data_IF_642769495759
#
_entry.id   IF_642769495759
#
_cell.length_a   1.000
_cell.length_b   1.000
_cell.length_c   1.000
_cell.angle_alpha   90.00
_cell.angle_beta   90.00
_cell.angle_gamma   90.00
#
_symmetry.space_group_name_H-M   'P 1'
#
loop_
_entity.id
_entity.type
_entity.pdbx_description
1 polymer ?
#
# COMPACT_ATOMS: atom_id res chain seq x y z
N UNK A 1 19.35 85.37 11.02
CA UNK A 1 18.39 84.84 9.98
C UNK A 1 17.85 83.75 11.06
N UNK A 2 16.49 84.00 11.07
CA UNK A 2 15.75 82.79 12.22
C UNK A 2 14.62 82.40 10.74
N UNK A 3 14.99 81.19 10.50
CA UNK A 3 13.76 80.15 9.99
C UNK A 3 12.83 79.22 11.02
N UNK A 4 11.53 79.35 10.05
CA UNK A 4 10.53 79.46 11.58
C UNK A 4 9.90 77.86 11.13
N UNK A 5 9.41 77.10 12.52
CA UNK A 5 8.77 75.86 12.68
C UNK A 5 7.48 75.39 11.57
N UNK A 6 7.85 74.61 10.61
CA UNK A 6 6.50 74.29 10.03
C UNK A 6 5.74 73.08 10.92
N UNK A 7 4.49 73.21 11.60
CA UNK A 7 3.46 72.74 12.22
C UNK A 7 2.82 71.57 11.47
N UNK A 8 3.34 70.19 11.38
CA UNK A 8 3.02 68.97 10.53
C UNK A 8 1.66 68.52 10.85
N UNK A 9 0.63 68.41 9.87
CA UNK A 9 -0.55 67.78 9.92
C UNK A 9 -0.74 66.79 10.47
N UNK A 10 -1.61 66.38 10.99
CA UNK A 10 -2.18 64.47 11.24
C UNK A 10 -2.36 64.27 10.04
N UNK A 11 -1.68 63.44 9.19
CA UNK A 11 -2.39 62.51 8.13
C UNK A 11 -3.29 61.64 9.24
N UNK A 12 -4.44 61.27 9.17
CA UNK A 12 -5.53 60.46 9.04
C UNK A 12 -4.94 59.05 8.23
N UNK A 13 -4.60 57.89 9.15
CA UNK A 13 -4.50 56.90 8.54
C UNK A 13 -5.90 55.46 8.58
N UNK A 14 -6.25 55.11 7.19
CA UNK A 14 -7.44 54.63 8.05
C UNK A 14 -7.50 53.24 8.14
N UNK A 15 -6.22 52.76 8.24
CA UNK A 15 -5.88 51.56 8.88
C UNK A 15 -6.17 51.23 10.31
N UNK A 16 -6.46 51.90 11.03
CA UNK A 16 -6.95 52.41 12.55
C UNK A 16 -7.88 51.31 12.72
N UNK A 17 -8.97 50.57 12.28
CA UNK A 17 -9.79 49.83 12.35
C UNK A 17 -10.37 48.08 11.97
N UNK A 18 -9.39 47.97 11.48
CA UNK A 18 -9.30 46.26 11.17
C UNK A 18 -9.49 45.84 12.43
N UNK A 19 -10.48 44.93 12.73
CA UNK A 19 -10.42 44.28 13.82
C UNK A 19 -9.91 43.21 13.34
N UNK A 20 -8.92 42.35 13.38
CA UNK A 20 -7.84 41.47 12.78
C UNK A 20 -9.24 39.67 13.44
N UNK A 21 -9.91 40.01 14.76
CA UNK A 21 -10.94 38.81 14.74
C UNK A 21 -11.71 38.75 14.31
N UNK A 22 -12.63 39.71 13.26
CA UNK A 22 -13.53 40.08 12.63
C UNK A 22 -13.49 39.39 11.27
N UNK A 23 -12.19 39.68 10.76
CA UNK A 23 -11.45 39.20 9.93
C UNK A 23 -11.43 37.73 9.60
N UNK A 24 -10.83 37.01 10.66
CA UNK A 24 -10.83 35.58 10.89
C UNK A 24 -12.53 34.84 10.96
N UNK A 25 -12.96 35.58 11.50
CA UNK A 25 -14.32 34.99 11.49
C UNK A 25 -15.12 34.99 10.34
N UNK A 26 -14.92 35.94 9.07
CA UNK A 26 -15.04 36.08 8.12
C UNK A 26 -14.63 34.71 7.42
N UNK A 27 -13.51 34.69 7.29
CA UNK A 27 -12.62 33.39 6.89
C UNK A 27 -13.12 32.45 7.10
N UNK A 28 -13.45 31.98 8.52
CA UNK A 28 -13.96 31.09 9.07
C UNK A 28 -15.68 30.79 8.03
N UNK A 29 -16.22 31.53 8.31
CA UNK A 29 -17.30 31.39 7.59
C UNK A 29 -17.79 31.19 5.77
N UNK A 30 -16.22 31.96 5.35
CA UNK A 30 -16.29 31.51 4.03
C UNK A 30 -15.69 30.27 3.73
N UNK A 31 -14.84 29.41 4.89
CA UNK A 31 -14.36 28.09 4.61
C UNK A 31 -15.47 27.22 4.45
N UNK A 32 -16.24 27.18 6.09
CA UNK A 32 -17.58 26.27 6.02
C UNK A 32 -18.48 26.59 4.73
N UNK A 33 -18.80 27.58 4.45
CA UNK A 33 -19.53 27.55 3.33
C UNK A 33 -19.06 26.72 1.79
N UNK A 34 -17.42 26.81 1.42
CA UNK A 34 -17.01 26.60 0.52
C UNK A 34 -17.21 24.85 0.11
N UNK A 35 -17.03 24.58 1.93
CA UNK A 35 -16.73 23.39 2.19
C UNK A 35 -18.11 22.17 2.15
N UNK A 36 -18.97 22.94 2.77
CA UNK A 36 -20.69 22.52 2.42
C UNK A 36 -21.19 22.17 1.11
N UNK A 37 -20.53 23.70 0.08
CA UNK A 37 -20.57 23.52 -1.16
C UNK A 37 -19.71 22.57 -1.94
N UNK A 38 -18.68 21.81 -1.71
CA UNK A 38 -18.45 20.96 -2.46
C UNK A 38 -18.96 19.84 -2.01
N UNK A 39 -19.54 19.17 -0.50
CA UNK A 39 -19.61 18.33 0.17
C UNK A 39 -21.41 18.15 -0.59
N UNK A 40 -22.44 18.76 -0.37
CA UNK A 40 -23.37 19.01 -2.09
C UNK A 40 -23.40 18.48 -2.94
N UNK A 41 -22.57 18.99 -3.67
CA UNK A 41 -22.18 18.75 -5.10
C UNK A 41 -21.64 17.45 -5.38
N UNK A 42 -20.80 17.14 -4.44
CA UNK A 42 -20.36 15.19 -4.43
C UNK A 42 -21.42 14.44 -3.95
N UNK A 43 -22.75 14.38 -3.02
CA UNK A 43 -23.97 14.16 -2.99
C UNK A 43 -24.71 13.68 -4.23
N UNK A 44 -24.81 15.09 -4.77
CA UNK A 44 -26.02 15.37 -5.99
C UNK A 44 -25.02 14.46 -7.30
N UNK A 45 -23.89 14.32 -7.87
CA UNK A 45 -23.25 13.43 -7.68
C UNK A 45 -23.32 12.41 -8.54
N UNK A 46 -22.81 11.90 -6.88
CA UNK A 46 -23.47 9.99 -6.83
C UNK A 46 -25.04 9.60 -6.74
N UNK A 47 -25.70 10.65 -6.42
CA UNK A 47 -27.54 10.42 -6.83
C UNK A 47 -27.52 10.79 -8.14
N UNK A 48 -26.85 11.40 -9.50
CA UNK A 48 -27.27 11.12 -10.70
C UNK A 48 -26.36 9.76 -11.39
N UNK A 49 -25.24 9.37 -10.69
CA UNK A 49 -24.37 8.41 -11.42
C UNK A 49 -25.22 6.94 -10.66
N UNK A 50 -25.73 7.25 -9.73
CA UNK A 50 -26.99 5.85 -8.89
C UNK A 50 -28.19 6.05 -9.77
N UNK A 51 -28.62 6.62 -10.55
CA UNK A 51 -29.78 6.29 -11.36
C UNK A 51 -29.34 6.34 -13.02
N UNK A 52 -28.38 6.83 -13.53
CA UNK A 52 -27.70 6.58 -14.82
C UNK A 52 -27.47 4.93 -15.02
N UNK A 53 -27.04 4.37 -13.37
CA UNK A 53 -26.95 2.79 -13.51
C UNK A 53 -27.96 2.46 -12.86
N UNK A 54 -28.60 2.49 -12.59
CA UNK A 54 -30.27 2.09 -12.25
C UNK A 54 -30.71 1.58 -13.90
N UNK A 55 -30.89 2.56 -14.66
CA UNK A 55 -31.47 3.15 -15.92
C UNK A 55 -30.81 2.14 -17.12
N UNK A 56 -29.89 2.33 -16.82
CA UNK A 56 -28.86 0.84 -17.86
C UNK A 56 -29.51 -0.68 -17.81
N UNK A 57 -29.73 -0.63 -16.43
CA UNK A 57 -29.82 -2.21 -15.52
C UNK A 57 -31.49 -2.14 -16.36
N UNK A 58 -32.61 -1.20 -16.34
CA UNK A 58 -33.72 -1.56 -16.29
C UNK A 58 -33.88 -1.99 -18.13
N UNK A 59 -33.06 -2.58 -18.67
CA UNK A 59 -33.55 -2.80 -20.28
C UNK A 59 -33.24 -4.23 -20.66
N UNK A 60 -32.60 -5.32 -19.44
CA UNK A 60 -32.87 -6.40 -18.82
C UNK A 60 -33.28 -6.87 -17.85
N UNK A 61 -34.78 -7.31 -18.07
CA UNK A 61 -35.31 -8.02 -17.21
C UNK A 61 -36.64 -8.65 -17.71
N UNK A 62 -36.66 -9.67 -18.41
CA UNK A 62 -37.64 -10.54 -18.57
C UNK A 62 -36.94 -11.74 -19.14
N UNK A 63 -35.74 -12.38 -17.81
CA UNK A 63 -35.83 -13.90 -18.26
C UNK A 63 -35.53 -14.63 -16.85
N UNK A 64 -36.22 -15.39 -16.57
CA UNK A 64 -36.56 -16.01 -15.11
C UNK A 64 -35.18 -16.83 -14.63
N UNK A 65 -34.85 -16.27 -13.65
CA UNK A 65 -34.08 -17.07 -12.26
C UNK A 65 -33.44 -18.66 -12.63
N UNK A 66 -32.23 -18.41 -13.53
CA UNK A 66 -31.27 -19.49 -13.57
C UNK A 66 -30.07 -18.84 -13.20
N UNK A 67 -29.94 -19.36 -11.65
CA UNK A 67 -28.62 -19.45 -11.10
C UNK A 67 -27.53 -19.41 -12.17
N UNK A 68 -26.89 -18.70 -12.87
CA UNK A 68 -26.00 -18.32 -13.79
C UNK A 68 -24.43 -18.89 -12.89
N UNK A 69 -24.64 -20.23 -12.87
CA UNK A 69 -23.37 -20.82 -12.34
C UNK A 69 -22.63 -20.90 -13.84
N UNK A 70 -21.74 -20.03 -14.31
CA UNK A 70 -20.39 -19.51 -14.59
C UNK A 70 -19.70 -20.79 -14.36
N UNK A 71 -19.27 -22.01 -15.47
CA UNK A 71 -18.31 -23.24 -14.59
C UNK A 71 -17.13 -22.55 -13.95
N UNK A 72 -17.30 -22.16 -13.02
CA UNK A 72 -15.81 -22.10 -12.17
C UNK A 72 -14.71 -22.02 -12.64
N UNK A 73 -14.25 -21.09 -13.39
CA UNK A 73 -12.57 -21.04 -13.94
C UNK A 73 -11.82 -21.60 -13.54
N UNK A 74 -11.29 -22.50 -13.82
CA UNK A 74 -9.72 -22.98 -13.12
C UNK A 74 -8.42 -22.20 -13.34
N UNK A 75 -8.33 -21.57 -12.18
CA UNK A 75 -7.19 -21.07 -11.95
C UNK A 75 -5.43 -21.78 -11.79
N UNK A 76 -5.53 -21.95 -12.96
CA UNK A 76 -4.01 -23.03 -13.59
C UNK A 76 -3.31 -22.59 -14.07
N UNK A 77 -3.07 -21.27 -14.78
CA UNK A 77 -2.20 -20.39 -15.21
C UNK A 77 -2.13 -18.80 -14.24
N UNK A 78 -0.66 -18.47 -14.58
CA UNK A 78 -0.53 -17.12 -14.12
C UNK A 78 -1.31 -15.90 -14.91
N UNK A 79 -1.39 -16.23 -16.16
CA UNK A 79 -2.05 -15.42 -16.99
C UNK A 79 -3.66 -14.82 -16.34
N UNK A 80 -4.24 -15.57 -15.57
CA UNK A 80 -5.28 -15.54 -14.83
C UNK A 80 -5.45 -14.30 -13.46
N UNK A 81 -4.14 -14.05 -13.61
CA UNK A 81 -3.85 -13.00 -12.38
C UNK A 81 -3.50 -11.74 -13.39
N UNK A 82 -2.83 -11.36 -14.36
CA UNK A 82 -2.26 -10.42 -15.07
C UNK A 82 -3.53 -9.91 -16.13
N UNK A 83 -3.65 -7.90 -16.18
CA UNK A 83 -4.57 -7.62 -17.34
C UNK A 83 -3.77 -7.93 -18.47
N UNK A 84 -2.54 -7.00 -18.71
CA UNK A 84 -2.12 -6.83 -19.78
C UNK A 84 -0.25 -6.91 -20.03
N UNK A 85 0.55 -7.36 -21.03
CA UNK A 85 1.40 -7.74 -21.58
C UNK A 85 2.54 -6.25 -21.59
N UNK A 86 3.54 -5.97 -20.93
CA UNK A 86 4.11 -5.07 -21.25
C UNK A 86 4.39 -4.85 -23.04
N UNK A 87 4.32 -3.61 -23.72
CA UNK A 87 4.03 -3.58 -25.12
C UNK A 87 2.37 -3.79 -25.89
N UNK A 88 1.83 -4.43 -25.20
CA UNK A 88 0.32 -4.28 -25.20
C UNK A 88 -0.28 -2.81 -25.97
N UNK A 89 -0.76 -2.64 -26.66
CA UNK A 89 -1.48 -1.36 -27.20
C UNK A 89 -2.57 -1.49 -26.47
N UNK A 90 -2.91 -0.05 -25.14
CA UNK A 90 -3.77 -0.01 -24.64
C UNK A 90 -4.36 1.50 -25.10
N UNK A 91 -5.97 1.49 -25.10
CA UNK A 91 -6.83 2.95 -25.43
C UNK A 91 -5.80 3.65 -24.15
N UNK A 92 -5.91 5.14 -24.26
CA UNK A 92 -5.43 6.30 -23.40
C UNK A 92 -7.00 6.11 -22.46
N UNK A 93 -6.07 6.01 -21.31
CA UNK A 93 -7.45 6.01 -20.14
C UNK A 93 -7.02 7.51 -19.44
N UNK A 94 -8.49 7.92 -18.86
CA UNK A 94 -8.58 9.64 -18.49
C UNK A 94 -7.70 9.60 -17.26
N UNK A 95 -6.56 10.20 -17.09
CA UNK A 95 -5.99 10.48 -16.03
C UNK A 95 -7.12 10.54 -14.81
N UNK A 96 -7.79 10.94 -14.83
CA UNK A 96 -8.56 11.39 -13.88
C UNK A 96 -9.78 9.91 -13.66
N UNK A 97 -9.58 9.40 -14.48
CA UNK A 97 -9.98 7.76 -14.03
C UNK A 97 -8.46 7.09 -13.51
N UNK A 98 -7.63 7.08 -13.83
CA UNK A 98 -6.49 6.45 -13.46
C UNK A 98 -6.18 6.80 -11.90
N UNK A 99 -6.29 7.99 -11.31
CA UNK A 99 -6.04 8.69 -10.07
C UNK A 99 -7.52 7.80 -8.88
N UNK A 100 -8.16 7.16 -9.43
CA UNK A 100 -9.55 6.78 -8.33
C UNK A 100 -9.43 5.23 -8.49
N UNK A 101 -8.44 4.43 -9.07
CA UNK A 101 -8.82 2.75 -9.32
C UNK A 101 -8.37 2.68 -7.94
N UNK A 102 -9.41 1.71 -7.12
CA UNK A 102 -9.08 0.24 -6.78
C UNK A 102 -8.72 -0.64 -8.31
N UNK A 103 -7.87 -1.57 -8.42
CA UNK A 103 -7.45 -1.83 -9.71
C UNK A 103 -8.95 -2.90 -9.90
N UNK A 104 -9.22 -3.75 -10.44
CA UNK A 104 -10.51 -4.67 -11.00
C UNK A 104 -9.87 -5.74 -9.71
N UNK A 105 -10.62 -6.41 -9.60
CA UNK A 105 -10.40 -7.61 -8.88
C UNK A 105 -10.17 -8.79 -10.06
N UNK A 106 -8.81 -9.71 -9.68
CA UNK A 106 -8.24 -10.72 -10.73
C UNK A 106 -9.29 -11.56 -10.47
N UNK A 107 -9.29 -12.45 -12.11
CA UNK A 107 -10.79 -13.30 -12.47
C UNK A 107 -10.54 -14.60 -11.18
N UNK A 108 -8.97 -14.98 -10.88
CA UNK A 108 -8.92 -15.47 -9.24
C UNK A 108 -8.87 -15.29 -8.06
N UNK A 109 -9.25 -16.24 -7.50
CA UNK A 109 -9.57 -15.96 -5.82
C UNK A 109 -8.37 -16.54 -5.48
N UNK A 110 -7.37 -15.56 -4.16
CA UNK A 110 -6.23 -16.54 -3.62
C UNK A 110 -7.24 -16.66 -2.34
N UNK A 111 -6.18 -18.28 -1.79
CA UNK A 111 -7.17 -18.62 -0.09
C UNK A 111 -8.75 -18.23 0.01
N UNK A 112 -9.66 -17.98 -1.18
CA UNK A 112 -10.79 -18.08 -1.23
C UNK A 112 -11.56 -16.24 -1.16
N UNK A 113 -10.29 -15.47 -1.71
CA UNK A 113 -10.76 -14.09 -1.11
C UNK A 113 -10.65 -13.58 -2.51
N UNK A 114 -11.21 -12.52 -3.19
CA UNK A 114 -10.72 -11.65 -4.08
C UNK A 114 -9.67 -10.80 -4.44
N UNK A 115 -8.95 -10.46 -4.72
CA UNK A 115 -7.82 -10.12 -4.62
C UNK A 115 -7.02 -8.98 -6.22
N UNK A 116 -6.63 -7.89 -6.09
CA UNK A 116 -6.40 -7.26 -7.25
C UNK A 116 -5.75 -7.54 -8.29
N UNK A 117 -6.40 -7.11 -9.14
CA UNK A 117 -5.60 -7.76 -10.55
C UNK A 117 -4.09 -7.33 -10.65
N UNK A 118 -3.21 -7.85 -11.37
CA UNK A 118 -1.78 -7.32 -11.22
C UNK A 118 -1.69 -6.99 -12.84
N UNK A 119 -1.59 -5.06 -12.44
CA UNK A 119 -1.03 -4.48 -13.85
C UNK A 119 0.01 -3.93 -14.12
N UNK A 120 0.96 -4.55 -14.93
CA UNK A 120 2.79 -4.05 -14.88
C UNK A 120 2.77 -2.51 -15.08
N UNK A 121 1.85 -1.70 -15.91
CA UNK A 121 2.04 -0.26 -16.16
C UNK A 121 1.61 0.72 -14.45
N UNK A 122 0.82 0.05 -14.11
CA UNK A 122 0.23 0.46 -12.93
C UNK A 122 0.26 0.09 -12.16
N UNK A 123 0.97 -0.73 -11.20
CA UNK A 123 0.92 -1.54 -9.84
C UNK A 123 1.50 -0.73 -8.83
N UNK A 124 1.85 0.69 -8.71
CA UNK A 124 2.89 1.60 -8.24
C UNK A 124 2.20 2.32 -7.70
N UNK A 125 2.35 2.71 -6.38
CA UNK A 125 1.87 3.86 -5.22
C UNK A 125 1.96 4.92 -6.16
N UNK A 126 0.81 5.38 -6.73
CA UNK A 126 0.91 6.10 -8.11
C UNK A 126 0.78 7.40 -7.62
N UNK A 127 0.31 7.76 -5.95
CA UNK A 127 -0.05 9.17 -5.34
C UNK A 127 1.60 9.40 -5.01
N UNK A 128 2.13 8.18 -4.73
CA UNK A 128 3.89 8.59 -3.90
C UNK A 128 4.42 8.71 -5.77
N UNK A 129 4.55 7.69 -6.41
CA UNK A 129 5.13 7.90 -8.15
C UNK A 129 5.13 9.80 -8.52
N UNK A 130 4.12 10.29 -8.11
CA UNK A 130 3.88 11.09 -8.64
C UNK A 130 4.07 12.70 -7.89
N UNK A 131 4.04 11.97 -6.38
CA UNK A 131 4.70 13.63 -5.90
C UNK A 131 3.22 14.11 -5.21
N UNK A 132 2.24 13.42 -5.20
CA UNK A 132 0.64 13.80 -4.40
C UNK A 132 0.81 13.40 -3.14
N UNK A 133 1.48 12.56 -2.40
CA UNK A 133 1.93 12.15 -0.96
C UNK A 133 2.71 11.63 -0.28
N UNK A 134 2.68 11.05 0.83
CA UNK A 134 4.13 10.97 1.07
C UNK A 134 3.93 8.92 1.24
N UNK A 135 4.71 8.39 1.42
CA UNK A 135 5.21 6.65 1.93
C UNK A 135 4.02 6.39 2.74
N UNK A 136 3.95 7.49 3.54
CA UNK A 136 3.21 6.73 5.07
C UNK A 136 1.66 7.66 4.62
N UNK A 137 1.51 8.81 3.52
CA UNK A 137 0.22 9.46 3.49
C UNK A 137 -0.84 8.91 2.53
N UNK A 138 -0.06 7.71 1.85
CA UNK A 138 -0.59 7.26 0.66
C UNK A 138 -1.55 6.62 0.93
N UNK A 139 -3.02 7.24 0.91
CA UNK A 139 -4.67 7.14 0.95
C UNK A 139 -5.10 6.27 -0.01
N UNK A 140 -4.75 6.07 -1.59
CA UNK A 140 -4.75 5.13 -2.91
C UNK A 140 -4.63 4.13 -2.95
N UNK A 141 -4.05 3.26 -1.64
CA UNK A 141 -4.08 2.13 -1.36
C UNK A 141 -4.92 0.82 -1.96
N UNK A 142 -4.34 -0.09 -1.48
CA UNK A 142 -5.11 -1.62 -1.70
C UNK A 142 -5.88 -1.88 -0.28
N UNK A 143 -5.86 -1.30 0.43
CA UNK A 143 -6.56 -1.30 1.51
C UNK A 143 -8.00 -2.18 1.60
N UNK A 144 -8.51 -2.22 0.86
CA UNK A 144 -9.62 -3.13 0.52
C UNK A 144 -9.66 -4.49 -0.50
N UNK A 145 -8.41 -4.52 -0.60
CA UNK A 145 -7.65 -5.17 -0.83
C UNK A 145 -7.25 -6.47 -0.01
N UNK A 146 -6.59 -5.69 0.99
CA UNK A 146 -5.52 -6.54 2.04
C UNK A 146 -6.82 -7.74 2.46
N UNK A 147 -5.72 -9.11 3.04
CA UNK A 147 -6.38 -10.05 3.37
C UNK A 147 -7.05 -9.89 5.22
N UNK A 148 -6.40 -8.57 5.43
CA UNK A 148 -6.97 -7.95 6.90
C UNK A 148 -8.13 -7.35 6.74
N UNK A 149 -8.46 -6.75 5.91
CA UNK A 149 -9.81 -6.65 5.76
C UNK A 149 -11.07 -7.33 5.65
N UNK A 150 -10.16 -8.25 5.25
CA UNK A 150 -11.74 -9.67 4.41
C UNK A 150 -11.86 -10.70 6.20
N UNK A 151 -10.66 -10.76 6.55
CA UNK A 151 -10.21 -11.51 7.92
C UNK A 151 -9.88 -10.97 9.24
N UNK A 152 -10.55 -11.43 9.96
CA UNK A 152 -10.22 -10.58 11.38
C UNK A 152 -9.17 -10.98 12.62
N UNK A 153 -7.77 -10.84 11.98
CA UNK A 153 -7.11 -11.22 12.67
C UNK A 153 -6.40 -11.21 13.97
N UNK A 154 -7.01 -10.43 14.12
CA UNK A 154 -7.20 -9.56 16.01
C UNK A 154 -8.12 -10.73 16.91
N UNK A 155 -8.12 -11.82 15.95
CA UNK A 155 -9.07 -13.15 16.87
C UNK A 155 -7.62 -14.18 17.34
N UNK A 156 -6.63 -14.26 16.58
CA UNK A 156 -5.51 -14.94 16.74
C UNK A 156 -4.66 -14.36 17.96
N UNK A 157 -4.07 -15.44 18.93
CA UNK A 157 -3.90 -15.04 19.73
C UNK A 157 -2.14 -14.34 19.90
N UNK A 158 -1.33 -14.96 18.68
CA UNK A 158 0.04 -14.16 18.08
C UNK A 158 -0.04 -13.94 16.69
N UNK A 159 -0.05 -12.40 16.51
CA UNK A 159 -0.16 -11.64 15.62
C UNK A 159 1.23 -11.17 15.54
N UNK A 160 2.38 -12.10 14.25
CA UNK A 160 3.36 -11.55 13.85
C UNK A 160 3.36 -10.90 12.53
N UNK A 161 4.24 -9.77 12.73
CA UNK A 161 4.87 -8.77 11.48
C UNK A 161 6.12 -9.08 11.13
N UNK A 162 6.61 -9.55 9.84
CA UNK A 162 7.79 -9.75 9.83
C UNK A 162 8.12 -8.94 8.63
N UNK A 163 9.46 -7.56 8.99
CA UNK A 163 9.75 -6.85 7.66
C UNK A 163 10.99 -7.26 7.37
N UNK A 164 11.18 -7.91 6.27
CA UNK A 164 12.51 -7.84 5.43
C UNK A 164 12.92 -6.88 4.86
N UNK A 165 13.56 -6.09 5.18
CA UNK A 165 14.10 -4.46 4.50
C UNK A 165 13.67 -3.81 5.04
N UNK A 166 13.72 -3.29 6.97
CA UNK A 166 12.89 -2.74 7.38
C UNK A 166 13.36 -1.17 7.24
N UNK A 167 15.07 -1.14 6.85
CA UNK A 167 15.58 0.31 6.96
C UNK A 167 15.37 1.07 7.76
N UNK A 168 14.29 1.90 8.47
CA UNK A 168 14.21 2.07 9.97
C UNK A 168 12.96 2.04 10.79
N UNK A 169 12.60 2.24 11.88
CA UNK A 169 11.09 2.29 12.81
C UNK A 169 10.27 2.90 11.86
N UNK A 170 10.54 4.39 11.21
CA UNK A 170 9.07 5.21 10.71
C UNK A 170 8.83 4.76 9.17
N UNK A 171 9.46 3.79 8.94
CA UNK A 171 9.21 2.99 7.43
C UNK A 171 7.87 2.37 6.88
N UNK A 172 8.04 1.15 6.43
CA UNK A 172 7.30 0.20 6.73
C UNK A 172 6.72 -0.31 8.25
N UNK A 173 8.00 -0.01 9.03
CA UNK A 173 7.06 -1.09 10.71
C UNK A 173 6.14 0.07 10.66
N UNK A 174 6.21 1.16 10.78
CA UNK A 174 5.52 2.59 11.42
C UNK A 174 3.94 2.32 10.97
N UNK A 175 4.02 1.84 9.29
CA UNK A 175 2.91 2.21 8.15
C UNK A 175 2.30 0.94 9.18
N UNK A 176 2.66 -0.33 8.93
CA UNK A 176 1.95 -1.45 9.10
C UNK A 176 1.71 -1.31 10.50
N UNK A 177 2.60 -0.76 11.80
CA UNK A 177 1.67 -0.94 13.03
C UNK A 177 0.83 0.26 13.11
N UNK A 178 0.65 1.29 11.82
CA UNK A 178 -0.74 2.13 12.75
C UNK A 178 -1.50 2.08 11.07
N UNK A 179 -1.46 1.56 10.55
CA UNK A 179 -2.42 1.64 9.34
C UNK A 179 -3.05 -0.08 8.75
N UNK A 180 -1.83 -1.13 8.78
CA UNK A 180 -2.75 -2.12 8.32
C UNK A 180 -3.69 -2.39 9.57
N UNK A 181 -4.66 -3.41 9.25
CA UNK A 181 -5.84 -3.76 10.36
C UNK A 181 -5.30 -4.51 11.25
N UNK A 182 -4.42 -5.03 11.74
CA UNK A 182 -3.99 -5.95 12.64
C UNK A 182 -3.19 -4.93 13.97
N UNK A 183 -3.60 -5.39 15.20
CA UNK A 183 -2.69 -5.54 16.13
C UNK A 183 -2.07 -5.82 16.62
N UNK A 184 -0.63 -5.81 15.90
CA UNK A 184 0.37 -7.07 16.25
C UNK A 184 1.16 -7.01 17.43
N UNK A 185 1.30 -8.58 18.11
CA UNK A 185 1.82 -8.88 19.18
C UNK A 185 3.16 -8.75 19.01
N UNK A 186 4.25 -8.90 17.75
CA UNK A 186 5.06 -9.35 17.65
C UNK A 186 5.64 -8.26 16.47
N UNK A 187 6.45 -7.68 16.23
CA UNK A 187 7.19 -7.29 15.16
C UNK A 187 8.96 -7.60 15.06
N UNK A 188 8.93 -8.59 13.92
CA UNK A 188 10.84 -8.35 13.53
C UNK A 188 11.27 -7.77 12.63
N UNK A 189 11.90 -6.88 12.45
CA UNK A 189 12.56 -6.13 11.52
C UNK A 189 13.67 -6.69 10.93
N UNK A 190 14.53 -7.00 10.12
CA UNK A 190 15.35 -7.41 9.50
C UNK A 190 16.06 -6.29 8.41
N UNK A 191 17.26 -6.31 8.56
CA UNK A 191 18.15 -5.31 7.67
C UNK A 191 18.90 -5.69 7.65
N UNK A 192 19.86 -5.79 6.26
CA UNK A 192 20.60 -6.29 5.53
C UNK A 192 22.42 -5.33 6.14
N UNK A 193 21.82 -3.98 6.02
CA UNK A 193 23.19 -3.14 6.16
C UNK A 193 22.98 -2.69 7.50
N UNK A 194 24.34 -3.01 8.75
CA UNK A 194 23.85 -2.85 10.28
C UNK A 194 23.24 -1.10 10.28
N UNK A 195 24.03 0.06 9.47
CA UNK A 195 24.01 1.03 9.78
C UNK A 195 22.83 2.08 8.64
N UNK A 196 21.46 1.22 8.56
CA UNK A 196 20.65 1.57 8.16
C UNK A 196 19.55 1.72 8.93
N UNK A 197 19.28 0.27 9.55
CA UNK A 197 18.34 0.02 10.74
C UNK A 197 18.60 1.18 12.08
N UNK A 198 17.43 2.18 11.55
CA UNK A 198 17.24 3.22 12.59
C UNK A 198 16.23 3.51 13.66
N UNK A 199 16.30 3.19 14.57
CA UNK A 199 15.66 2.95 15.90
C UNK A 199 15.16 4.45 16.70
N UNK A 200 14.08 4.19 16.91
CA UNK A 200 13.81 5.76 17.93
C UNK A 200 14.94 5.82 19.04
N UNK A 201 14.94 7.11 19.41
CA UNK A 201 15.74 7.72 20.40
C UNK A 201 15.31 6.83 22.01
N UNK A 202 15.95 6.41 22.41
CA UNK A 202 15.19 6.14 23.55
C UNK A 202 15.16 4.70 23.71
N UNK A 203 14.77 3.74 22.72
CA UNK A 203 15.36 2.28 22.40
C UNK A 203 16.38 1.88 22.71
N UNK A 204 16.50 1.06 23.73
CA UNK A 204 17.59 0.40 24.02
C UNK A 204 17.52 -1.26 23.55
N UNK A 205 18.81 -0.98 22.06
CA UNK A 205 18.47 -2.42 22.04
C UNK A 205 19.41 -3.25 22.66
N UNK A 206 19.98 -3.09 24.01
CA UNK A 206 21.24 -3.80 24.77
C UNK A 206 19.86 -4.60 25.62
N UNK A 207 18.72 -4.17 25.97
CA UNK A 207 17.74 -4.72 26.50
C UNK A 207 17.01 -5.96 25.61
N UNK A 208 17.07 -5.78 24.24
CA UNK A 208 16.59 -6.19 23.45
C UNK A 208 17.29 -7.30 22.74
N UNK A 209 18.49 -7.53 23.14
CA UNK A 209 19.39 -8.74 22.17
C UNK A 209 19.39 -10.05 22.89
N UNK A 210 19.40 -11.22 22.01
CA UNK A 210 19.20 -12.74 22.62
C UNK A 210 21.27 -12.58 22.93
N UNK A 211 21.29 -13.02 23.92
CA UNK A 211 22.85 -13.42 24.15
C UNK A 211 23.87 -13.29 22.99
N UNK A 212 25.19 -12.90 22.95
CA UNK A 212 25.96 -12.74 21.73
C UNK A 212 26.87 -14.53 21.52
N UNK A 213 26.39 -15.07 22.05
CA UNK A 213 26.77 -16.89 22.35
C UNK A 213 25.23 -17.24 21.81
N UNK A 214 24.42 -16.93 20.95
CA UNK A 214 23.28 -17.66 20.35
C UNK A 214 22.90 -16.53 18.81
N UNK A 215 24.69 -16.50 18.36
CA UNK A 215 24.61 -15.59 17.26
C UNK A 215 23.40 -14.87 16.26
N UNK A 216 22.96 -13.65 16.77
CA UNK A 216 22.33 -12.10 15.92
C UNK A 216 22.84 -12.31 14.52
N UNK A 217 24.13 -12.90 14.40
CA UNK A 217 24.50 -12.99 12.73
C UNK A 217 24.67 -14.22 12.52
N UNK A 218 23.87 -15.82 12.57
CA UNK A 218 23.96 -17.02 11.99
C UNK A 218 23.94 -16.68 10.53
N UNK A 219 24.68 -17.02 9.59
CA UNK A 219 24.55 -17.58 8.39
C UNK A 219 23.16 -18.51 8.40
N UNK A 220 21.98 -17.54 8.10
CA UNK A 220 20.98 -18.33 8.02
C UNK A 220 20.80 -18.66 6.91
N UNK A 221 20.79 -20.67 7.31
CA UNK A 221 21.11 -21.34 6.07
C UNK A 221 20.06 -20.98 4.87
N UNK A 222 18.74 -20.08 5.39
CA UNK A 222 17.70 -19.57 4.58
C UNK A 222 16.50 -18.22 5.51
N UNK A 223 16.50 -17.17 4.84
CA UNK A 223 15.02 -16.51 5.36
C UNK A 223 14.16 -17.65 5.85
N UNK A 224 13.55 -18.16 4.80
CA UNK A 224 12.60 -19.37 5.01
C UNK A 224 13.07 -19.86 6.36
N UNK A 225 13.98 -20.98 6.88
CA UNK A 225 14.61 -21.39 7.51
C UNK A 225 13.87 -20.55 9.43
N UNK A 226 14.35 -19.14 9.11
CA UNK A 226 14.19 -18.44 10.67
C UNK A 226 12.46 -18.33 10.69
N UNK A 227 11.92 -18.44 9.41
CA UNK A 227 10.20 -18.32 9.56
C UNK A 227 9.27 -19.53 10.08
N UNK A 228 10.25 -20.48 9.01
CA UNK A 228 9.79 -21.87 9.34
C UNK A 228 9.87 -22.55 10.75
N UNK A 229 11.39 -22.47 11.46
CA UNK A 229 11.49 -23.24 12.39
C UNK A 229 12.01 -22.32 13.69
N UNK A 230 12.40 -21.27 13.72
CA UNK A 230 13.19 -20.18 15.11
C UNK A 230 11.77 -19.50 15.32
N UNK A 231 10.87 -19.07 14.77
CA UNK A 231 9.81 -18.17 15.12
C UNK A 231 8.68 -19.56 15.85
N UNK A 232 8.90 -20.40 15.98
CA UNK A 232 8.11 -21.78 16.42
C UNK A 232 6.72 -21.28 16.19
N UNK A 233 6.10 -20.75 15.20
CA UNK A 233 4.67 -20.35 14.31
C UNK A 233 3.86 -21.33 14.55
N UNK A 234 2.55 -21.44 14.59
CA UNK A 234 1.49 -21.99 15.17
C UNK A 234 0.55 -22.44 13.64
N UNK A 235 -0.37 -22.79 13.56
CA UNK A 235 -0.98 -22.39 12.50
C UNK A 235 -2.35 -21.90 12.67
N UNK A 236 -2.52 -21.37 13.83
CA UNK A 236 -3.44 -20.57 14.62
C UNK A 236 -2.84 -19.30 14.95
N UNK A 237 -1.57 -18.83 14.58
CA UNK A 237 -0.94 -17.81 14.77
C UNK A 237 -1.31 -16.61 13.55
N UNK A 238 -1.29 -15.18 13.07
CA UNK A 238 -1.19 -14.46 12.08
C UNK A 238 -0.17 -14.46 11.33
N UNK A 239 0.23 -14.52 10.36
CA UNK A 239 1.87 -13.84 9.99
C UNK A 239 1.28 -13.13 8.32
N UNK A 240 1.94 -11.87 8.80
CA UNK A 240 2.18 -10.90 7.35
C UNK A 240 3.71 -10.59 7.64
N UNK A 241 3.90 -10.43 6.15
CA UNK A 241 5.27 -10.74 5.31
C UNK A 241 5.38 -9.36 4.76
N UNK A 242 6.55 -8.42 4.76
CA UNK A 242 6.69 -7.82 3.81
C UNK A 242 8.76 -8.02 3.72
N UNK A 243 8.53 -7.67 2.07
CA UNK A 243 10.28 -7.75 1.68
C UNK A 243 10.42 -6.64 0.46
N UNK A 244 11.78 -6.47 1.02
CA UNK A 244 12.40 -5.63 0.59
C UNK A 244 13.74 -5.00 0.23
N UNK A 245 14.45 -5.77 -0.44
CA UNK A 245 15.79 -6.14 -0.47
C UNK A 245 17.00 -6.17 -1.81
N UNK A 246 16.65 -4.85 -2.31
CA UNK A 246 17.50 -4.04 -2.85
C UNK A 246 17.94 -5.40 -4.18
N UNK A 247 16.73 -6.18 -4.45
CA UNK A 247 17.46 -7.43 -5.58
C UNK A 247 17.42 -8.63 -5.23
N UNK A 248 17.60 -8.67 -3.68
CA UNK A 248 17.79 -9.66 -2.71
C UNK A 248 16.26 -10.64 -2.66
N UNK A 249 15.37 -10.25 -2.54
CA UNK A 249 14.41 -10.77 -2.98
C UNK A 249 14.24 -11.58 -3.76
N UNK A 250 14.83 -11.48 -5.07
CA UNK A 250 14.47 -12.63 -6.49
C UNK A 250 14.76 -13.67 -6.04
N UNK A 251 15.94 -14.43 -5.22
CA UNK A 251 16.12 -15.80 -5.23
C UNK A 251 15.33 -16.19 -4.11
N UNK A 252 14.95 -15.67 -3.04
CA UNK A 252 13.99 -15.92 -1.65
C UNK A 252 12.83 -16.05 -2.62
N UNK A 253 11.88 -15.34 -3.39
CA UNK A 253 11.15 -16.00 -3.92
C UNK A 253 10.66 -16.98 -4.74
N UNK A 254 12.07 -17.14 -5.36
CA UNK A 254 11.99 -18.54 -6.38
C UNK A 254 11.99 -19.39 -5.61
N UNK A 255 12.42 -19.56 -4.12
CA UNK A 255 12.69 -20.48 -3.03
C UNK A 255 11.39 -20.64 -2.43
N UNK A 256 10.60 -19.80 -1.87
CA UNK A 256 9.43 -19.51 -1.73
C UNK A 256 8.05 -20.34 -2.74
N UNK A 257 8.34 -19.30 -4.04
CA UNK A 257 7.28 -20.58 -4.77
C UNK A 257 7.54 -22.00 -4.79
N UNK A 258 8.51 -22.73 -4.63
CA UNK A 258 8.92 -23.72 -4.49
C UNK A 258 8.44 -25.03 -3.44
N UNK A 259 8.50 -23.79 -2.36
CA UNK A 259 7.86 -24.53 -0.88
C UNK A 259 6.18 -24.34 -0.51
N UNK A 260 5.92 -25.30 -0.55
CA UNK A 260 4.16 -25.62 -0.66
C UNK A 260 4.01 -25.20 0.64
N UNK A 261 4.65 -25.47 1.80
CA UNK A 261 4.54 -25.14 2.88
C UNK A 261 4.59 -23.78 3.47
N UNK A 262 5.06 -22.65 2.67
CA UNK A 262 5.61 -21.33 3.05
C UNK A 262 4.26 -20.37 2.62
N UNK A 263 3.47 -20.81 1.62
CA UNK A 263 1.87 -20.19 1.30
C UNK A 263 1.03 -20.61 2.42
N UNK A 264 1.06 -21.68 3.13
CA UNK A 264 0.18 -21.96 5.00
C UNK A 264 0.47 -21.24 5.57
N UNK A 265 1.94 -20.44 6.25
CA UNK A 265 2.70 -20.16 7.30
C UNK A 265 2.29 -18.58 7.08
N UNK A 266 2.47 -18.07 5.78
CA UNK A 266 2.41 -16.68 5.25
C UNK A 266 0.86 -16.04 5.05
N UNK A 267 -0.02 -15.44 5.83
CA UNK A 267 -1.11 -15.40 5.47
C UNK A 267 -1.30 -13.94 4.38
N UNK A 268 -0.20 -13.22 4.56
CA UNK A 268 -0.17 -11.94 3.63
C UNK A 268 1.39 -11.54 3.29
N UNK A 269 1.08 -11.79 1.89
CA UNK A 269 2.64 -11.00 1.62
C UNK A 269 2.81 -9.95 0.76
N UNK A 270 3.53 -8.99 0.82
CA UNK A 270 3.53 -7.69 0.95
C UNK A 270 5.73 -7.64 0.33
N UNK A 271 5.13 -7.35 -1.08
CA UNK A 271 6.77 -7.30 -2.32
C UNK A 271 7.37 -6.05 -2.87
N UNK A 272 8.38 -5.26 -2.49
CA UNK A 272 8.76 -4.56 -3.26
C UNK A 272 10.00 -4.96 -4.07
N UNK A 273 9.55 -5.18 -6.13
CA UNK A 273 10.46 -6.22 -6.39
C UNK A 273 11.40 -4.80 -7.04
N UNK A 274 12.55 -5.28 -6.89
CA UNK A 274 13.26 -4.25 -7.58
C UNK A 274 13.39 -4.94 -8.85
N UNK A 275 13.35 -3.74 -10.11
CA UNK A 275 13.46 -4.57 -11.72
C UNK A 275 14.45 -3.27 -12.59
N UNK A 276 14.87 -3.42 -13.29
CA UNK A 276 15.11 -2.43 -14.02
C UNK A 276 14.13 -2.21 -14.91
N UNK A 277 14.65 -0.76 -14.83
CA UNK A 277 13.73 0.41 -16.16
C UNK A 277 14.40 1.10 -16.54
N UNK A 278 14.49 2.08 -17.71
CA UNK A 278 15.00 2.96 -17.73
C UNK A 278 15.33 4.57 -17.28
N UNK A 279 14.20 4.71 -16.66
CA UNK A 279 14.26 5.46 -15.48
C UNK A 279 14.82 5.11 -14.18
N UNK A 280 14.98 3.95 -13.66
CA UNK A 280 15.35 3.81 -12.58
C UNK A 280 16.81 3.02 -13.24
N UNK A 281 17.84 3.51 -13.11
CA UNK A 281 18.88 3.03 -13.41
C UNK A 281 19.73 2.52 -12.32
N UNK A 282 19.18 1.23 -11.57
CA UNK A 282 19.47 0.67 -10.45
C UNK A 282 20.59 -1.16 -11.42
N UNK A 283 21.19 -0.62 -11.44
CA UNK A 283 22.72 -1.93 -11.78
C UNK A 283 22.52 -3.39 -11.64
N UNK A 284 21.79 -3.31 -10.40
CA UNK A 284 22.37 -4.54 -9.58
C UNK A 284 20.70 -5.91 -10.18
N UNK A 285 19.61 -4.88 -10.69
CA UNK A 285 18.61 -5.69 -11.33
C UNK A 285 18.55 -5.97 -12.26
N UNK A 286 19.51 -5.35 -13.40
CA UNK A 286 19.12 -5.09 -14.59
C UNK A 286 18.98 -6.30 -15.69
N UNK A 287 18.97 -7.54 -15.33
CA UNK A 287 18.68 -8.75 -15.64
C UNK A 287 16.70 -9.06 -15.29
N UNK A 288 16.51 -7.82 -14.75
CA UNK A 288 15.07 -8.19 -14.06
C UNK A 288 14.03 -7.02 -14.85
N UNK A 289 13.21 -7.68 -15.50
CA UNK A 289 12.04 -6.48 -16.41
C UNK A 289 10.60 -5.93 -15.60
N UNK A 290 10.04 -5.39 -15.64
CA UNK A 290 9.17 -5.09 -14.94
C UNK A 290 7.79 -6.11 -15.15
N UNK A 291 7.94 -7.05 -16.49
CA UNK A 291 6.99 -8.06 -16.29
C UNK A 291 7.71 -8.97 -15.83
N UNK A 292 8.52 -9.74 -15.55
CA UNK A 292 9.61 -10.10 -14.52
C UNK A 292 8.78 -10.33 -13.41
N UNK A 293 8.99 -8.73 -12.80
CA UNK A 293 8.01 -8.78 -11.49
C UNK A 293 6.99 -9.03 -11.44
N UNK A 294 5.88 -8.46 -12.32
CA UNK A 294 4.45 -9.24 -12.47
C UNK A 294 4.44 -10.31 -12.63
N UNK A 295 5.41 -10.95 -13.32
CA UNK A 295 4.82 -12.75 -13.23
C UNK A 295 5.31 -13.71 -11.86
N UNK A 296 6.26 -12.64 -11.38
CA UNK A 296 7.08 -13.78 -9.91
C UNK A 296 5.73 -13.26 -8.92
N UNK A 297 4.90 -12.03 -8.91
CA UNK A 297 3.81 -11.91 -8.14
C UNK A 297 2.87 -12.66 -8.60
N UNK A 298 2.71 -12.83 -9.39
CA UNK A 298 1.43 -13.85 -10.27
C UNK A 298 1.72 -15.05 -10.34
N UNK A 299 2.74 -15.78 -10.33
CA UNK A 299 3.74 -16.92 -9.51
C UNK A 299 3.71 -17.63 -7.99
N UNK A 300 3.49 -16.57 -7.21
CA UNK A 300 3.53 -16.38 -5.54
C UNK A 300 2.05 -16.35 -5.76
N UNK A 301 0.79 -15.49 -6.63
CA UNK A 301 -0.96 -16.01 -6.25
C UNK A 301 -0.99 -17.11 -6.62
N UNK A 302 -0.71 -17.70 -7.84
CA UNK A 302 -0.80 -19.10 -7.96
C UNK A 302 -0.16 -20.30 -6.90
N UNK A 303 0.84 -19.85 -6.44
CA UNK A 303 1.26 -21.05 -5.30
C UNK A 303 0.08 -20.70 -4.36
N UNK A 304 -0.72 -19.55 -3.66
CA UNK A 304 -1.15 -19.79 -3.07
C UNK A 304 -1.17 -18.40 -1.80
N UNK A 305 -0.13 -17.86 -1.88
CA UNK A 305 0.24 -16.55 -1.26
C UNK A 305 -0.91 -15.58 -1.66
N UNK A 306 -1.39 -14.69 -0.75
CA UNK A 306 -2.00 -13.48 -0.61
C UNK A 306 -0.97 -12.74 -0.41
N UNK A 307 -0.50 -12.12 -2.44
CA UNK A 307 0.48 -11.48 -2.56
C UNK A 307 0.19 -10.34 -2.91
N UNK A 308 0.96 -8.85 -2.70
CA UNK A 308 0.76 -7.79 -3.06
C UNK A 308 1.87 -6.81 -3.18
N UNK A 309 1.97 -6.05 -4.18
CA UNK A 309 3.25 -5.04 -4.18
C UNK A 309 3.22 -4.29 -3.01
N UNK A 310 4.17 -3.75 -2.38
CA UNK A 310 4.78 -2.86 -1.41
C UNK A 310 6.16 -2.07 -2.63
N UNK A 311 5.45 -0.55 -3.15
CA UNK A 311 6.24 0.21 -3.73
C UNK A 311 6.35 1.50 -3.79
#
# INVERSE_FOLDING_TARGET
MVLPRRTGEKLFSPFRFVNIPIILVWMMGIYILLDLSLHLLSVTHYQIQSKESKESNHKESVSSTSVDTKPEKLCDTIEDYIDVHEGQQREPQDPWNQLKWCLPPAECRVKGHLIERLDPLNNYRRGVALGFTTDLDDKTHLEHWFLGTKVDFNKAARRVFIDLGANGFHTSIAWFATRYPVDFTEVYGFETAPNLLRLPAGWDEESNWMDRGIHGWRKIKSRAGFIKHELKLQPEDAVIVKIDIEGAEWPILYDWVKDPEMPKIIDELFVELHYFHPDNNWGSVRQWSRDDATRMLAELRLKGFYAHYWD
#
